data_IF_691213983276
#
_entry.id   IF_691213983276
#
_cell.length_a   1.000
_cell.length_b   1.000
_cell.length_c   1.000
_cell.angle_alpha   90.00
_cell.angle_beta   90.00
_cell.angle_gamma   90.00
#
_symmetry.space_group_name_H-M   'P 1'
#
loop_
_entity.id
_entity.type
_entity.pdbx_description
1 polymer ?
#
# COMPACT_ATOMS: atom_id res chain seq x y z
N UNK A 1 -1.87 4.62 2.96
CA UNK A 1 -1.78 4.14 1.65
C UNK A 1 -1.31 2.32 1.89
N UNK A 2 -2.08 1.75 0.40
CA UNK A 2 -2.05 0.16 0.58
C UNK A 2 -1.55 -0.27 -0.80
N UNK A 3 -0.82 -1.29 -0.59
CA UNK A 3 -0.43 -2.16 -1.89
C UNK A 3 -1.13 -2.31 -2.89
N UNK A 4 -1.18 -2.74 -4.17
CA UNK A 4 -2.17 -2.85 -5.22
C UNK A 4 -2.64 -4.15 -4.74
N UNK A 5 -2.32 -4.94 -4.00
CA UNK A 5 -2.93 -6.51 -3.86
C UNK A 5 -4.45 -6.28 -3.38
N UNK A 6 -4.15 -4.63 -2.25
CA UNK A 6 -5.46 -4.92 -1.54
C UNK A 6 -6.29 -3.98 -2.42
N UNK A 7 -6.11 -3.79 -3.84
CA UNK A 7 -7.67 -3.39 -4.57
C UNK A 7 -8.81 -3.73 -4.75
N UNK A 8 -9.43 -4.00 -3.64
CA UNK A 8 -10.67 -4.57 -3.42
C UNK A 8 -11.82 -3.82 -3.24
N UNK A 9 -13.12 -3.77 -4.03
CA UNK A 9 -13.97 -2.58 -3.08
C UNK A 9 -13.88 -2.81 -1.91
N UNK A 10 -14.19 -3.75 -1.34
CA UNK A 10 -14.86 -4.32 -0.36
C UNK A 10 -13.60 -3.33 0.85
N UNK A 11 -12.96 -3.35 0.58
CA UNK A 11 -11.90 -2.30 1.31
C UNK A 11 -11.71 -1.15 1.30
N UNK A 12 -12.35 -0.70 0.00
CA UNK A 12 -12.13 0.84 -0.23
C UNK A 12 -13.58 1.54 0.63
N UNK A 13 -14.64 0.72 0.11
CA UNK A 13 -15.64 0.59 0.94
C UNK A 13 -15.84 0.49 2.96
N UNK A 14 -15.22 -0.01 2.86
CA UNK A 14 -15.36 -0.25 4.58
C UNK A 14 -14.22 0.70 4.83
N UNK A 15 -13.28 1.45 4.06
CA UNK A 15 -12.20 2.65 4.34
C UNK A 15 -13.37 4.07 3.98
N UNK A 16 -13.74 3.99 3.18
CA UNK A 16 -14.98 5.17 2.97
C UNK A 16 -16.19 5.32 3.78
N UNK A 17 -16.78 3.64 4.55
CA UNK A 17 -17.27 4.07 5.62
C UNK A 17 -16.76 4.92 7.24
N UNK A 18 -15.70 4.44 7.35
CA UNK A 18 -14.44 5.50 8.18
C UNK A 18 -14.43 6.77 8.06
N UNK A 19 -14.86 7.11 6.83
CA UNK A 19 -14.49 8.22 6.35
C UNK A 19 -13.09 8.78 5.94
N UNK A 20 -12.53 7.36 5.50
CA UNK A 20 -11.20 7.16 5.05
C UNK A 20 -10.89 7.55 3.77
N UNK A 21 -10.35 8.53 3.03
CA UNK A 21 -10.55 8.50 1.44
C UNK A 21 -9.19 7.37 1.38
N UNK A 22 -9.74 6.07 0.48
CA UNK A 22 -8.50 4.97 0.11
C UNK A 22 -7.58 5.58 -0.94
N UNK A 23 -6.35 5.46 -0.60
CA UNK A 23 -4.97 5.68 -1.24
C UNK A 23 -4.62 4.28 -1.61
N UNK A 24 -5.33 3.63 -2.57
CA UNK A 24 -4.94 2.29 -3.09
C UNK A 24 -4.94 2.50 -4.84
N UNK A 25 -3.64 2.48 -5.73
CA UNK A 25 -3.79 2.06 -6.53
C UNK A 25 -4.54 0.72 -7.24
N UNK A 26 -5.58 1.48 -8.59
CA UNK A 26 -6.30 -0.06 -9.23
C UNK A 26 -5.15 -0.75 -10.14
N UNK A 27 -6.33 -1.89 -9.80
CA UNK A 27 -5.03 -3.54 -10.47
C UNK A 27 -5.44 -2.39 -12.26
N UNK A 28 -4.17 -2.85 -12.85
CA UNK A 28 -4.65 -2.60 -14.32
C UNK A 28 -4.08 -1.33 -14.88
N UNK A 29 -3.37 -0.61 -13.91
CA UNK A 29 -3.88 1.11 -14.35
C UNK A 29 -1.99 1.69 -13.97
N UNK A 30 -1.54 2.44 -14.49
CA UNK A 30 -0.43 2.93 -14.06
C UNK A 30 -0.45 3.67 -12.77
N UNK A 31 0.65 3.02 -11.81
CA UNK A 31 0.34 3.70 -10.78
C UNK A 31 1.05 4.84 -10.51
N UNK A 32 -0.08 5.69 -9.48
CA UNK A 32 0.28 6.86 -9.36
C UNK A 32 0.63 7.54 -7.76
N UNK A 33 0.96 6.64 -7.15
CA UNK A 33 0.57 6.28 -5.53
C UNK A 33 2.02 6.68 -5.70
N UNK A 34 3.23 5.92 -5.97
CA UNK A 34 4.25 5.57 -5.90
C UNK A 34 5.00 6.32 -4.97
N UNK A 35 5.32 8.31 -5.37
CA UNK A 35 6.06 8.75 -4.22
C UNK A 35 5.66 8.69 -2.79
N UNK A 36 4.44 8.26 -3.01
CA UNK A 36 4.11 8.75 -1.39
C UNK A 36 4.08 6.98 -1.15
N UNK A 37 4.53 5.85 -1.74
CA UNK A 37 4.32 4.30 -1.32
C UNK A 37 5.99 4.76 -0.61
N UNK A 38 6.76 5.46 -1.47
CA UNK A 38 8.48 5.28 -1.14
C UNK A 38 8.83 5.94 0.25
N UNK A 39 8.17 6.82 0.89
CA UNK A 39 8.06 6.91 2.59
C UNK A 39 8.55 5.64 3.50
N UNK A 40 6.63 5.33 3.14
CA UNK A 40 6.64 3.90 3.83
C UNK A 40 7.40 2.83 4.02
N UNK A 41 8.04 2.77 2.35
CA UNK A 41 8.56 1.46 2.23
C UNK A 41 10.42 1.59 2.68
N UNK A 42 10.87 3.01 2.58
CA UNK A 42 12.05 3.54 3.20
C UNK A 42 11.66 3.01 4.72
N UNK A 43 10.42 4.08 5.40
CA UNK A 43 10.62 3.51 6.87
C UNK A 43 10.59 1.98 7.32
N UNK A 44 9.90 1.11 6.67
CA UNK A 44 9.83 -0.23 6.78
C UNK A 44 11.18 -1.15 6.46
N UNK A 45 12.31 -0.59 5.65
CA UNK A 45 13.40 -0.93 5.09
C UNK A 45 14.02 -0.75 6.28
N UNK A 46 14.03 0.32 7.01
CA UNK A 46 14.88 1.02 8.23
C UNK A 46 14.02 0.17 9.26
N UNK A 47 13.72 -0.48 9.57
CA UNK A 47 12.83 -0.70 10.78
C UNK A 47 13.63 -2.21 10.78
N UNK A 48 13.36 -2.75 9.39
CA UNK A 48 13.57 -4.21 9.34
C UNK A 48 15.18 -4.07 9.22
N UNK A 49 15.83 -2.96 8.96
CA UNK A 49 17.12 -3.44 8.84
C UNK A 49 17.74 -3.38 6.96
N UNK A 50 16.69 -3.26 6.17
CA UNK A 50 16.76 -3.96 5.11
C UNK A 50 16.73 -5.40 5.12
N UNK A 51 16.48 -6.23 6.01
CA UNK A 51 16.73 -7.54 5.79
C UNK A 51 15.62 -8.04 4.97
N UNK A 52 15.62 -8.79 3.64
CA UNK A 52 14.97 -9.57 2.84
C UNK A 52 13.73 -10.88 3.71
N UNK A 53 12.72 -11.07 3.44
CA UNK A 53 12.15 -11.95 3.87
C UNK A 53 12.58 -12.80 2.86
N UNK A 54 13.22 -14.41 4.16
CA UNK A 54 13.51 -15.33 3.32
C UNK A 54 12.32 -16.05 3.24
N UNK A 55 12.12 -17.24 2.46
CA UNK A 55 11.75 -18.06 1.74
C UNK A 55 12.15 -19.50 2.39
N UNK A 56 11.86 -20.48 2.82
CA UNK A 56 12.14 -21.44 3.26
C UNK A 56 11.48 -22.51 2.56
#
# INVERSE_FOLDING_TARGET
MADRGYDHDRYRDRLRHRGIQPLISRRGTRDTNQPVRWVVEQTLALLHQFRRLAER
#
